data_IF_475839393350
#
_entry.id   IF_475839393350
#
_cell.length_a   1.000
_cell.length_b   1.000
_cell.length_c   1.000
_cell.angle_alpha   90.00
_cell.angle_beta   90.00
_cell.angle_gamma   90.00
#
_symmetry.space_group_name_H-M   'P 1'
#
loop_
_entity.id
_entity.type
_entity.pdbx_description
1 polymer ?
#
# COMPACT_ATOMS: atom_id res chain seq x y z
N UNK A 1 -11.46 1.07 32.00
CA UNK A 1 -10.46 0.25 32.43
C UNK A 1 -9.31 0.28 32.91
N UNK A 2 -8.84 0.73 33.61
CA UNK A 2 -7.22 0.90 33.96
C UNK A 2 -7.74 0.50 35.72
N UNK A 3 -8.88 0.48 36.55
CA UNK A 3 -9.43 0.24 37.78
C UNK A 3 -9.42 -1.04 37.87
N UNK A 4 -9.74 -1.98 37.31
CA UNK A 4 -9.32 -3.66 37.47
C UNK A 4 -8.68 -4.38 37.41
N UNK A 5 -7.77 -3.82 36.66
CA UNK A 5 -6.02 -3.69 36.92
C UNK A 5 -5.12 -3.58 37.92
N UNK A 6 -5.55 -2.19 38.65
CA UNK A 6 -4.73 -2.18 39.97
C UNK A 6 -5.79 -2.58 41.01
N UNK A 7 -6.52 -3.39 41.02
CA UNK A 7 -7.51 -4.51 41.82
C UNK A 7 -6.94 -5.60 41.54
N UNK A 8 -6.66 -5.99 40.67
CA UNK A 8 -5.79 -7.29 40.46
C UNK A 8 -4.82 -7.69 40.68
N UNK A 9 -4.41 -6.16 40.39
CA UNK A 9 -2.20 -6.39 41.09
C UNK A 9 -2.42 -6.20 42.32
N UNK A 10 -3.54 -5.37 43.22
CA UNK A 10 -3.55 -5.28 44.52
C UNK A 10 -3.87 -6.81 45.53
N UNK A 11 -4.38 -8.16 44.49
CA UNK A 11 -4.78 -9.26 45.24
C UNK A 11 -3.94 -9.60 45.19
N UNK A 12 -2.70 -9.38 44.11
CA UNK A 12 -1.52 -11.04 43.66
C UNK A 12 -0.16 -10.14 44.88
N UNK A 13 -0.18 -9.31 45.07
CA UNK A 13 0.58 -8.67 46.10
C UNK A 13 0.72 -8.84 47.14
N UNK A 14 -0.35 -9.78 48.05
CA UNK A 14 -0.67 -9.89 49.26
C UNK A 14 -0.59 -8.96 50.29
N UNK A 15 -2.18 -9.06 50.86
CA UNK A 15 -1.85 -8.10 52.33
C UNK A 15 -1.07 -8.81 53.51
N UNK A 16 -0.36 -8.37 53.82
CA UNK A 16 0.56 -8.98 55.00
C UNK A 16 -0.52 -8.50 56.29
N UNK A 17 -1.68 -9.49 56.22
CA UNK A 17 -2.67 -9.32 57.41
C UNK A 17 -1.43 -9.69 58.97
N UNK A 18 -1.41 -8.47 59.88
CA UNK A 18 -0.46 -8.49 61.14
C UNK A 18 -1.46 -9.67 61.88
N UNK A 19 -0.71 -10.85 62.08
CA UNK A 19 -1.49 -11.77 63.25
C UNK A 19 -0.28 -12.07 64.05
N UNK A 20 -0.34 -11.38 65.45
CA UNK A 20 0.77 -11.70 66.48
C UNK A 20 0.20 -13.34 66.79
N UNK A 21 1.27 -14.33 66.44
CA UNK A 21 1.44 -15.27 67.95
C UNK A 21 2.90 -16.01 68.21
N UNK A 22 3.07 -15.55 69.27
CA UNK A 22 3.97 -16.49 69.84
C UNK A 22 4.64 -17.75 69.60
N UNK A 23 6.34 -17.48 69.49
CA UNK A 23 6.92 -19.17 69.86
C UNK A 23 7.31 -20.10 68.77
N UNK A 24 8.92 -20.08 69.05
CA UNK A 24 9.47 -21.03 68.94
C UNK A 24 10.93 -21.60 68.32
N UNK A 25 11.77 -21.45 69.25
CA UNK A 25 13.44 -21.40 68.68
C UNK A 25 13.69 -22.74 67.61
N UNK A 26 14.35 -22.28 66.18
CA UNK A 26 14.76 -23.15 65.40
C UNK A 26 16.00 -22.98 65.17
N UNK A 27 16.94 -23.40 65.10
CA UNK A 27 18.69 -22.59 64.69
C UNK A 27 18.55 -24.07 63.33
N UNK A 28 18.74 -23.24 62.36
CA UNK A 28 19.55 -24.04 60.92
C UNK A 28 19.40 -22.77 59.75
N UNK A 29 20.72 -22.14 59.52
CA UNK A 29 21.92 -22.59 58.78
C UNK A 29 21.94 -22.14 57.47
N UNK A 30 23.43 -21.74 56.85
CA UNK A 30 23.72 -21.64 55.81
C UNK A 30 22.73 -20.82 54.78
N UNK A 31 23.47 -19.64 54.30
CA UNK A 31 23.30 -19.23 52.98
C UNK A 31 22.60 -19.32 51.88
N UNK A 32 21.59 -18.61 51.26
CA UNK A 32 21.82 -17.87 50.21
C UNK A 32 21.74 -16.59 49.39
N UNK A 33 22.42 -15.92 48.96
CA UNK A 33 21.79 -14.65 48.29
C UNK A 33 21.91 -14.85 46.78
N UNK A 34 21.26 -15.87 46.22
CA UNK A 34 20.79 -16.35 45.35
C UNK A 34 19.54 -16.33 44.52
N UNK A 35 18.81 -15.61 45.25
CA UNK A 35 16.94 -15.86 45.09
C UNK A 35 16.80 -14.73 43.71
N UNK A 36 17.39 -14.25 43.16
CA UNK A 36 17.05 -13.08 41.81
C UNK A 36 17.68 -13.68 40.60
N UNK A 37 18.89 -14.56 40.80
CA UNK A 37 19.75 -14.81 39.62
C UNK A 37 19.21 -16.59 39.39
N UNK A 38 18.29 -16.97 40.36
CA UNK A 38 17.93 -18.42 40.27
C UNK A 38 16.36 -18.17 39.60
N UNK A 39 15.71 -17.02 39.48
CA UNK A 39 14.22 -16.97 39.49
C UNK A 39 14.72 -16.95 38.02
N UNK A 40 15.22 -15.77 37.32
CA UNK A 40 16.43 -15.15 36.18
C UNK A 40 16.47 -16.77 35.11
N UNK A 41 17.42 -17.53 35.63
CA UNK A 41 17.82 -18.86 35.20
C UNK A 41 16.51 -19.73 35.35
N UNK A 42 15.76 -20.15 35.90
CA UNK A 42 14.21 -20.56 35.95
C UNK A 42 13.62 -20.27 34.35
N UNK A 43 13.32 -18.98 34.92
CA UNK A 43 12.33 -18.25 33.54
C UNK A 43 13.09 -18.37 32.17
N UNK A 44 14.43 -17.98 31.96
CA UNK A 44 15.08 -18.65 31.13
C UNK A 44 15.50 -20.05 30.42
N UNK A 45 15.38 -20.78 31.39
CA UNK A 45 15.10 -22.36 31.31
C UNK A 45 13.45 -22.95 30.37
N UNK A 46 11.94 -21.80 31.45
CA UNK A 46 11.07 -21.97 30.77
C UNK A 46 10.51 -21.83 29.77
N UNK A 47 11.66 -20.58 29.22
CA UNK A 47 11.38 -20.10 27.78
C UNK A 47 11.98 -20.71 26.91
N UNK A 48 13.04 -21.27 27.16
CA UNK A 48 14.16 -22.02 26.13
C UNK A 48 12.79 -23.64 26.18
N UNK A 49 12.30 -23.92 26.89
CA UNK A 49 11.26 -25.16 26.80
C UNK A 49 9.96 -24.93 25.82
N UNK A 50 9.55 -23.72 26.20
CA UNK A 50 8.46 -23.63 25.46
C UNK A 50 8.56 -23.94 23.66
N UNK A 51 7.54 -24.69 23.88
CA UNK A 51 7.27 -25.16 22.28
C UNK A 51 7.51 -24.04 21.33
N UNK A 52 7.36 -22.50 21.86
CA UNK A 52 7.88 -21.63 20.27
C UNK A 52 9.19 -21.24 20.29
N UNK A 53 9.77 -21.16 20.93
CA UNK A 53 11.19 -21.73 21.11
C UNK A 53 12.33 -22.05 20.25
N UNK A 54 11.61 -23.75 20.86
CA UNK A 54 11.99 -24.81 20.05
C UNK A 54 11.62 -24.70 18.55
N UNK A 55 10.57 -24.19 18.16
CA UNK A 55 10.35 -24.12 16.98
C UNK A 55 11.36 -23.15 15.96
N UNK A 56 11.44 -21.79 16.36
CA UNK A 56 12.23 -20.70 16.55
C UNK A 56 13.58 -21.79 15.81
N UNK A 57 13.92 -22.24 16.92
CA UNK A 57 15.76 -22.89 17.16
C UNK A 57 15.62 -23.78 16.17
N UNK A 58 14.00 -24.85 15.48
CA UNK A 58 14.00 -25.64 14.57
C UNK A 58 14.05 -24.72 13.45
N UNK A 59 13.14 -24.00 12.85
CA UNK A 59 13.55 -23.14 11.74
C UNK A 59 14.97 -22.38 11.48
N UNK A 60 15.94 -21.84 12.64
CA UNK A 60 17.24 -21.30 12.22
C UNK A 60 17.79 -22.49 11.68
N UNK A 61 17.85 -23.71 12.28
CA UNK A 61 18.71 -24.91 11.62
C UNK A 61 18.28 -25.57 10.11
N UNK A 62 16.66 -25.76 10.20
CA UNK A 62 16.29 -26.18 9.36
C UNK A 62 16.16 -25.63 7.62
N UNK A 63 16.24 -24.03 7.99
CA UNK A 63 16.47 -22.75 7.15
C UNK A 63 17.81 -22.22 6.65
N UNK A 64 18.74 -22.65 7.94
CA UNK A 64 19.85 -22.02 8.14
C UNK A 64 20.70 -21.92 6.37
N UNK A 65 20.38 -22.98 5.55
CA UNK A 65 21.21 -22.84 4.13
C UNK A 65 20.56 -21.58 3.59
N UNK A 66 19.20 -21.87 3.14
CA UNK A 66 17.95 -20.77 2.42
C UNK A 66 18.19 -19.28 2.48
N UNK A 67 18.21 -18.93 4.09
CA UNK A 67 18.54 -17.81 4.88
C UNK A 67 19.94 -17.51 4.72
N UNK A 68 21.27 -18.02 4.55
CA UNK A 68 22.80 -17.40 3.97
C UNK A 68 22.42 -17.33 2.50
N UNK A 69 21.38 -17.94 1.82
CA UNK A 69 21.54 -17.67 0.32
C UNK A 69 20.58 -16.75 0.11
N UNK A 70 19.44 -16.67 0.97
CA UNK A 70 18.87 -15.41 0.40
C UNK A 70 19.24 -14.62 1.26
N UNK A 71 19.98 -13.81 2.09
CA UNK A 71 20.82 -12.49 2.67
C UNK A 71 22.06 -12.55 2.05
N UNK A 72 22.50 -13.33 1.02
CA UNK A 72 24.07 -13.01 0.20
C UNK A 72 23.27 -12.51 -0.88
N UNK A 73 21.83 -12.99 -1.62
CA UNK A 73 21.39 -12.63 -2.18
C UNK A 73 20.66 -11.26 -2.61
N UNK A 74 19.96 -10.96 -0.74
CA UNK A 74 19.65 -9.49 -1.01
C UNK A 74 20.81 -8.67 -0.99
N UNK A 75 22.34 -8.79 -0.27
CA UNK A 75 22.95 -8.06 -0.14
C UNK A 75 24.04 -7.57 -1.73
N UNK A 76 23.66 -8.64 -2.39
CA UNK A 76 24.21 -8.78 -4.07
C UNK A 76 23.10 -7.78 -4.76
N UNK A 77 21.66 -7.96 -4.46
CA UNK A 77 21.22 -7.27 -5.55
C UNK A 77 21.09 -5.80 -5.66
N UNK A 78 21.08 -5.26 -7.02
CA UNK A 78 20.59 -4.27 -7.39
C UNK A 78 20.33 -3.91 -8.45
N UNK A 79 19.20 -3.50 -8.58
CA UNK A 79 18.26 -3.24 -9.60
C UNK A 79 17.92 -2.18 -10.37
N UNK A 80 17.71 -1.65 -11.20
CA UNK A 80 17.20 -0.44 -12.11
C UNK A 80 15.86 -0.82 -13.01
N UNK A 81 15.81 -2.06 -13.01
CA UNK A 81 14.14 -2.32 -13.57
C UNK A 81 13.25 -2.98 -12.31
N UNK A 82 12.14 -2.39 -12.22
CA UNK A 82 10.81 -2.81 -11.71
C UNK A 82 10.61 -4.39 -11.40
N UNK A 83 10.46 -4.71 -12.98
CA UNK A 83 10.09 -6.23 -13.14
C UNK A 83 10.97 -7.09 -12.18
N UNK A 84 12.50 -6.63 -12.35
CA UNK A 84 13.59 -7.14 -11.63
C UNK A 84 13.02 -7.18 -10.06
N UNK A 85 12.35 -5.87 -9.80
CA UNK A 85 12.49 -5.80 -8.55
C UNK A 85 11.45 -6.33 -7.47
N UNK A 86 10.34 -6.57 -8.45
CA UNK A 86 9.11 -6.99 -8.62
C UNK A 86 9.16 -8.89 -7.90
N UNK A 87 9.91 -9.62 -9.27
CA UNK A 87 10.56 -11.11 -9.20
C UNK A 87 11.38 -11.35 -8.03
N UNK A 88 12.48 -10.40 -7.90
CA UNK A 88 13.30 -10.65 -6.52
C UNK A 88 12.62 -10.56 -5.15
N UNK A 89 11.94 -9.55 -5.20
CA UNK A 89 11.21 -9.20 -3.89
C UNK A 89 9.95 -11.06 -3.75
N UNK A 90 9.37 -11.48 -4.67
CA UNK A 90 8.77 -12.66 -4.63
C UNK A 90 9.66 -13.49 -4.15
N UNK A 91 10.84 -13.67 -4.77
CA UNK A 91 11.36 -15.10 -4.53
C UNK A 91 12.12 -14.70 -3.23
N UNK A 92 12.29 -13.44 -2.74
CA UNK A 92 12.70 -13.73 -1.42
C UNK A 92 11.60 -14.06 0.09
N UNK A 93 10.47 -13.42 -0.77
CA UNK A 93 9.06 -13.16 0.54
C UNK A 93 8.89 -14.93 0.52
N UNK A 94 9.33 -15.78 -0.75
CA UNK A 94 8.75 -17.00 -1.16
C UNK A 94 9.85 -18.27 0.24
N UNK A 95 11.03 -18.04 0.62
CA UNK A 95 11.86 -18.42 1.46
C UNK A 95 11.13 -18.02 2.90
N UNK A 96 11.20 -16.58 3.02
CA UNK A 96 10.54 -15.96 4.45
C UNK A 96 9.21 -16.87 5.06
N UNK A 97 8.34 -16.84 4.06
CA UNK A 97 7.31 -16.84 4.85
C UNK A 97 6.77 -18.38 5.01
N UNK A 98 7.73 -19.01 4.84
CA UNK A 98 7.98 -20.67 5.66
C UNK A 98 8.34 -20.60 7.21
N UNK A 99 9.43 -19.22 7.30
CA UNK A 99 9.43 -19.58 8.68
C UNK A 99 8.27 -18.91 9.50
N UNK A 100 8.42 -19.33 11.24
CA UNK A 100 7.51 -19.66 12.20
C UNK A 100 7.39 -17.91 12.47
N UNK A 101 8.31 -17.44 12.80
CA UNK A 101 8.68 -16.02 12.80
C UNK A 101 10.01 -15.45 12.15
N UNK A 102 9.44 -14.92 11.87
CA UNK A 102 10.33 -14.35 10.39
C UNK A 102 11.28 -13.20 11.26
N UNK A 103 11.30 -12.10 12.27
CA UNK A 103 11.72 -11.69 13.12
C UNK A 103 12.92 -12.04 13.78
N UNK A 104 12.31 -12.85 14.95
CA UNK A 104 13.03 -13.83 15.66
C UNK A 104 14.38 -14.37 15.04
N UNK A 105 13.79 -15.92 13.99
CA UNK A 105 14.55 -16.48 12.91
C UNK A 105 15.73 -15.62 12.11
N UNK A 106 15.40 -14.05 11.73
CA UNK A 106 16.37 -13.37 11.08
C UNK A 106 17.52 -13.17 12.29
N UNK A 107 16.69 -12.46 13.62
CA UNK A 107 17.77 -11.89 14.17
C UNK A 107 19.07 -12.99 14.23
N UNK A 108 19.18 -14.05 14.58
CA UNK A 108 19.81 -15.04 14.68
C UNK A 108 21.03 -14.99 13.47
N UNK A 109 20.61 -14.90 12.54
CA UNK A 109 21.79 -14.31 11.50
C UNK A 109 22.71 -13.28 11.50
N UNK A 110 23.93 -12.87 12.04
CA UNK A 110 24.35 -12.25 12.20
C UNK A 110 24.82 -11.24 10.71
N UNK A 111 24.72 -9.90 10.78
CA UNK A 111 24.43 -9.40 10.03
C UNK A 111 23.63 -9.01 8.93
N UNK A 112 22.32 -9.84 9.09
CA UNK A 112 21.11 -9.90 7.70
C UNK A 112 20.85 -8.77 7.56
N UNK A 113 20.33 -8.56 6.02
CA UNK A 113 20.33 -6.89 5.88
C UNK A 113 19.21 -6.48 5.85
N UNK A 114 18.80 -6.56 7.01
CA UNK A 114 17.15 -6.00 7.46
C UNK A 114 17.03 -4.57 6.89
N UNK A 115 17.76 -4.04 6.97
CA UNK A 115 17.35 -2.14 6.36
C UNK A 115 16.97 -2.54 4.51
N UNK A 116 17.56 -3.63 4.08
CA UNK A 116 17.67 -3.34 2.66
C UNK A 116 16.40 -4.26 2.30
N UNK A 117 16.49 -5.42 3.05
CA UNK A 117 15.02 -5.89 2.78
C UNK A 117 13.62 -5.18 3.04
N UNK A 118 13.95 -4.24 4.09
CA UNK A 118 12.73 -3.39 4.22
C UNK A 118 12.05 -2.65 3.33
N UNK A 119 13.38 -1.74 2.84
CA UNK A 119 13.63 -0.80 1.60
C UNK A 119 12.93 -1.89 0.62
N UNK A 120 13.02 -2.85 0.34
CA UNK A 120 12.78 -4.26 -1.07
C UNK A 120 11.59 -4.29 -1.20
N UNK A 121 10.99 -4.43 0.20
CA UNK A 121 9.35 -4.45 0.64
C UNK A 121 8.66 -3.43 0.52
N UNK A 122 8.96 -1.94 0.73
CA UNK A 122 8.55 -1.18 0.57
C UNK A 122 8.28 -0.39 -0.80
N UNK A 123 9.49 -0.58 -0.79
CA UNK A 123 9.46 -0.33 -3.11
C UNK A 123 8.74 -1.22 -3.92
N UNK A 124 8.97 -2.79 -3.69
CA UNK A 124 7.90 -3.75 -3.98
C UNK A 124 6.78 -3.31 -4.29
N UNK A 125 6.47 -3.06 -2.84
CA UNK A 125 4.78 -2.70 -2.78
C UNK A 125 4.20 -1.06 -3.40
N UNK A 126 5.12 -0.43 -3.42
CA UNK A 126 4.67 1.37 -3.67
C UNK A 126 4.90 0.81 -5.17
N UNK A 127 5.68 0.26 -6.07
CA UNK A 127 5.61 -0.16 -7.17
C UNK A 127 4.12 -0.89 -7.68
N UNK A 128 4.30 -1.92 -7.24
CA UNK A 128 2.74 -2.83 -6.94
C UNK A 128 1.42 -2.24 -7.52
N UNK A 129 1.32 -1.08 -6.05
CA UNK A 129 0.31 -0.01 -6.22
C UNK A 129 0.02 1.06 -6.82
N UNK A 130 1.41 1.42 -7.36
CA UNK A 130 1.39 2.35 -8.63
C UNK A 130 0.45 1.54 -10.21
N UNK A 131 1.94 0.37 -10.18
CA UNK A 131 1.31 -0.65 -11.12
C UNK A 131 -0.40 -1.13 -11.61
N UNK A 132 -0.96 -1.38 -10.68
CA UNK A 132 -2.46 -1.69 -10.16
C UNK A 132 -3.24 -0.68 -10.72
N UNK A 133 -2.91 0.90 -10.07
CA UNK A 133 -3.65 2.24 -10.48
C UNK A 133 -2.95 2.03 -12.24
N UNK A 134 -1.95 1.91 -12.94
CA UNK A 134 -1.74 1.76 -14.14
C UNK A 134 -2.75 1.14 -15.22
N UNK A 135 -2.70 -0.13 -14.38
CA UNK A 135 -3.36 -1.54 -15.28
C UNK A 135 -4.55 -0.80 -15.19
N UNK A 136 -5.47 -0.58 -14.35
CA UNK A 136 -6.88 0.00 -13.58
C UNK A 136 -7.20 1.46 -15.08
N UNK A 137 -6.21 2.30 -15.40
CA UNK A 137 -6.38 3.42 -16.14
C UNK A 137 -6.63 2.38 -17.61
N UNK A 138 -5.26 1.70 -17.72
CA UNK A 138 -4.96 1.21 -19.48
C UNK A 138 -6.58 0.12 -19.74
N UNK A 139 -6.78 -0.50 -18.86
CA UNK A 139 -8.30 -0.92 -19.12
C UNK A 139 -9.31 -0.71 -18.62
N UNK A 140 -9.60 0.84 -18.91
CA UNK A 140 -10.64 1.14 -18.61
C UNK A 140 -11.91 0.98 -19.70
N UNK A 141 -13.01 0.56 -18.66
CA UNK A 141 -14.27 0.30 -19.43
C UNK A 141 -14.83 1.03 -19.95
N UNK A 142 -14.63 1.61 -21.74
CA UNK A 142 -15.44 2.26 -22.78
C UNK A 142 -16.45 1.86 -22.59
N UNK A 143 -17.82 2.30 -22.55
CA UNK A 143 -19.00 1.88 -22.11
C UNK A 143 -20.20 2.51 -21.96
N UNK A 144 -21.38 1.86 -22.61
CA UNK A 144 -23.11 2.87 -22.24
C UNK A 144 -23.34 2.54 -21.04
N UNK A 145 -24.38 2.85 -20.08
CA UNK A 145 -24.08 4.65 -20.16
C UNK A 145 -23.30 5.50 -19.54
N UNK A 146 -22.99 6.57 -20.50
CA UNK A 146 -21.60 7.74 -20.54
C UNK A 146 -21.93 8.11 -19.08
N UNK A 147 -22.75 8.58 -18.51
CA UNK A 147 -23.11 8.70 -17.20
C UNK A 147 -22.36 8.16 -15.74
N UNK A 148 -22.59 6.92 -16.11
CA UNK A 148 -22.05 5.81 -15.27
C UNK A 148 -20.29 6.10 -15.58
N UNK A 149 -19.82 5.81 -16.65
CA UNK A 149 -18.46 5.92 -16.92
C UNK A 149 -17.91 7.40 -16.36
N UNK A 150 -18.74 8.48 -16.39
CA UNK A 150 -17.74 9.72 -16.28
C UNK A 150 -18.01 9.49 -14.77
N UNK A 151 -19.22 9.17 -14.05
CA UNK A 151 -18.81 9.00 -12.21
C UNK A 151 -18.09 8.33 -12.21
N UNK A 152 -17.83 7.35 -12.55
CA UNK A 152 -16.82 6.15 -11.92
C UNK A 152 -15.52 6.77 -12.19
N UNK A 153 -15.05 7.58 -13.51
CA UNK A 153 -13.58 8.10 -13.74
C UNK A 153 -13.50 9.30 -12.71
N UNK A 154 -14.80 9.90 -12.56
CA UNK A 154 -14.05 11.30 -11.47
C UNK A 154 -14.11 10.58 -10.15
N UNK A 155 -14.68 9.32 -9.85
CA UNK A 155 -14.44 9.07 -8.31
C UNK A 155 -13.20 8.22 -8.39
N UNK A 156 -12.90 8.05 -9.22
CA UNK A 156 -11.76 7.16 -9.30
C UNK A 156 -10.45 7.96 -9.43
N UNK A 157 -10.32 9.27 -9.97
CA UNK A 157 -9.84 10.37 -10.33
C UNK A 157 -9.44 11.20 -9.13
N UNK A 158 -10.44 11.12 -8.09
CA UNK A 158 -10.53 11.97 -6.44
C UNK A 158 -9.45 11.16 -5.68
N UNK A 159 -9.59 9.97 -6.22
CA UNK A 159 -9.20 8.90 -5.16
C UNK A 159 -7.24 8.81 -5.50
N UNK A 160 -7.02 8.93 -6.77
CA UNK A 160 -5.48 8.79 -7.44
C UNK A 160 -4.97 9.89 -7.68
N UNK A 161 -5.45 11.16 -7.53
CA UNK A 161 -5.56 12.51 -7.19
C UNK A 161 -4.47 12.92 -5.66
N UNK A 162 -5.48 12.51 -4.80
CA UNK A 162 -5.16 12.71 -3.69
C UNK A 162 -3.94 11.80 -3.12
N UNK A 163 -3.61 10.46 -3.65
CA UNK A 163 -2.58 9.69 -3.07
C UNK A 163 -1.72 10.10 -4.07
N UNK A 164 -1.56 10.74 -5.35
CA UNK A 164 -0.67 11.01 -5.68
C UNK A 164 0.29 12.13 -5.81
N UNK A 165 -1.20 13.11 -5.41
CA UNK A 165 -0.14 14.28 -4.77
C UNK A 165 0.72 14.56 -3.24
N UNK A 166 0.23 13.28 -2.51
CA UNK A 166 0.53 12.54 -1.24
C UNK A 166 2.14 12.09 -1.74
N UNK A 167 2.28 11.36 -3.00
CA UNK A 167 3.60 10.84 -3.20
C UNK A 167 4.60 11.58 -4.00
N UNK A 168 4.13 13.15 -4.34
CA UNK A 168 4.69 14.00 -4.91
C UNK A 168 5.40 14.44 -4.13
N UNK A 169 4.96 14.94 -2.89
CA UNK A 169 5.89 15.29 -1.87
C UNK A 169 6.51 14.62 -1.19
N UNK A 170 6.28 13.29 -1.29
CA UNK A 170 7.50 12.09 0.08
C UNK A 170 8.54 11.82 -1.17
N UNK A 171 8.33 12.14 -2.64
CA UNK A 171 9.26 11.55 -3.81
C UNK A 171 10.73 11.71 -3.20
N UNK A 172 11.12 12.49 -3.42
CA UNK A 172 12.55 12.64 -3.36
C UNK A 172 13.12 12.57 -1.95
N UNK A 173 12.24 12.16 -0.66
CA UNK A 173 12.42 11.27 0.64
C UNK A 173 12.55 9.86 -0.05
N UNK A 174 11.68 9.50 -0.61
CA UNK A 174 12.17 7.88 -0.27
C UNK A 174 12.71 7.73 -1.82
N UNK A 175 13.13 8.30 -2.51
CA UNK A 175 14.21 8.27 -3.75
C UNK A 175 15.92 8.59 -3.08
N UNK A 176 15.64 9.00 -2.08
CA UNK A 176 17.22 8.96 -0.94
C UNK A 176 17.34 8.02 -0.69
N UNK A 177 16.12 7.12 0.45
CA UNK A 177 15.98 6.33 0.97
C UNK A 177 16.67 4.58 0.06
N UNK A 178 15.43 4.64 -1.29
CA UNK A 178 15.92 3.33 -1.82
C UNK A 178 17.49 3.39 -2.50
N UNK A 179 17.99 4.60 -2.50
CA UNK A 179 19.55 5.15 -3.32
C UNK A 179 19.98 4.15 -2.60
N UNK A 180 19.88 4.72 -1.07
CA UNK A 180 20.81 4.24 0.19
C UNK A 180 20.96 2.60 0.36
N UNK A 181 20.04 1.96 -0.46
CA UNK A 181 19.83 0.58 -0.55
C UNK A 181 20.27 -0.09 -1.77
N UNK A 182 20.84 0.53 -2.17
CA UNK A 182 21.20 0.43 -3.79
C UNK A 182 19.78 0.10 -4.90
N UNK A 183 18.69 0.49 -4.36
CA UNK A 183 17.57 0.03 -5.44
C UNK A 183 16.88 1.65 -5.99
N UNK A 184 16.92 2.21 -7.38
CA UNK A 184 16.72 2.45 -8.40
C UNK A 184 15.73 2.78 -8.37
N UNK A 185 14.32 3.09 -7.48
CA UNK A 185 13.35 3.12 -7.58
C UNK A 185 12.53 4.30 -9.44
N UNK A 186 12.23 3.68 -10.39
CA UNK A 186 11.70 3.99 -11.50
C UNK A 186 10.14 5.27 -11.04
N UNK A 187 10.49 6.36 -10.93
CA UNK A 187 9.32 7.08 -10.56
C UNK A 187 8.37 7.76 -11.68
N UNK A 188 9.12 6.94 -13.46
CA UNK A 188 8.37 7.44 -14.53
C UNK A 188 7.30 7.04 -14.51
N UNK A 189 7.33 5.98 -13.75
CA UNK A 189 5.26 5.02 -13.40
C UNK A 189 4.37 6.43 -13.43
N UNK A 190 4.69 7.27 -12.40
CA UNK A 190 3.63 8.53 -12.02
C UNK A 190 3.59 9.50 -13.35
N UNK A 191 4.45 9.58 -14.61
CA UNK A 191 4.13 10.43 -15.86
C UNK A 191 3.20 9.38 -16.79
N UNK A 192 3.38 8.28 -16.68
CA UNK A 192 2.89 7.30 -17.31
C UNK A 192 1.42 7.15 -16.65
N UNK A 193 1.15 7.24 -15.50
CA UNK A 193 -0.65 6.93 -14.62
C UNK A 193 -1.04 9.05 -15.55
N UNK A 194 -0.50 9.74 -14.97
CA UNK A 194 -0.90 11.03 -15.49
C UNK A 194 -1.37 10.45 -17.37
N UNK A 195 -0.31 10.40 -18.21
CA UNK A 195 -1.12 10.28 -19.41
C UNK A 195 -1.93 9.40 -19.53
N UNK A 196 -1.80 8.19 -18.95
CA UNK A 196 -3.00 7.18 -18.89
C UNK A 196 -4.52 8.11 -18.51
N UNK A 197 -4.78 8.58 -17.09
CA UNK A 197 -5.54 9.68 -16.96
C UNK A 197 -6.25 10.44 -18.14
N UNK A 198 -5.26 11.39 -18.98
CA UNK A 198 -5.63 11.74 -19.99
C UNK A 198 -6.44 11.13 -20.91
N UNK A 199 -5.80 9.52 -21.54
CA UNK A 199 -6.40 8.94 -22.10
C UNK A 199 -7.68 8.62 -22.20
N UNK A 200 -7.98 8.19 -20.65
CA UNK A 200 -9.56 8.01 -19.62
C UNK A 200 -10.25 8.84 -19.93
N UNK A 201 -9.97 10.64 -20.02
CA UNK A 201 -10.74 11.70 -20.02
C UNK A 201 -11.16 12.05 -21.16
N UNK A 202 -10.03 11.60 -22.80
CA UNK A 202 -10.25 11.82 -24.16
C UNK A 202 -11.09 10.90 -24.26
N UNK A 203 -11.25 9.59 -23.77
CA UNK A 203 -12.57 8.78 -24.22
C UNK A 203 -13.58 9.01 -23.79
N UNK A 204 -14.22 9.48 -22.53
CA UNK A 204 -14.90 10.21 -22.08
C UNK A 204 -15.74 10.90 -22.52
N UNK A 205 -14.64 12.17 -23.37
CA UNK A 205 -15.09 13.40 -24.32
C UNK A 205 -15.32 13.08 -25.49
N UNK A 206 -14.71 12.01 -26.44
CA UNK A 206 -15.13 10.97 -27.55
C UNK A 206 -16.59 10.41 -27.47
N UNK A 207 -16.77 9.89 -26.31
CA UNK A 207 -18.31 8.93 -25.86
C UNK A 207 -19.19 10.24 -26.13
N UNK A 208 -19.17 11.37 -25.60
CA UNK A 208 -19.85 12.01 -24.96
C UNK A 208 -20.01 13.03 -26.24
N UNK A 209 -19.48 13.07 -27.39
CA UNK A 209 -19.48 13.66 -28.52
C UNK A 209 -20.01 12.67 -29.29
N UNK A 210 -20.01 11.65 -29.37
CA UNK A 210 -20.65 10.66 -30.15
C UNK A 210 -22.42 10.35 -29.73
N UNK A 211 -22.52 10.21 -28.54
CA UNK A 211 -24.06 10.60 -27.70
C UNK A 211 -24.71 11.55 -28.82
N UNK A 212 -24.13 13.16 -28.39
CA UNK A 212 -24.78 14.17 -28.88
C UNK A 212 -24.54 13.92 -30.32
N UNK A 213 -23.79 13.58 -31.12
CA UNK A 213 -24.32 13.09 -32.25
C UNK A 213 -24.96 12.20 -32.91
N UNK A 214 -25.54 11.15 -32.25
CA UNK A 214 -26.30 10.25 -32.24
C UNK A 214 -27.71 10.75 -32.09
N UNK A 215 -28.12 11.49 -30.64
CA UNK A 215 -29.18 12.71 -30.14
C UNK A 215 -29.55 13.51 -31.50
N UNK A 216 -28.73 13.84 -31.90
CA UNK A 216 -28.81 14.98 -33.02
C UNK A 216 -29.69 14.62 -34.64
N UNK A 217 -29.24 13.44 -34.62
CA UNK A 217 -29.75 12.30 -35.69
C UNK A 217 -31.36 12.06 -35.47
N UNK A 218 -31.36 11.27 -34.26
CA UNK A 218 -32.78 11.00 -33.64
C UNK A 218 -33.57 12.06 -33.65
N UNK A 219 -33.29 13.56 -33.37
CA UNK A 219 -33.95 14.35 -33.10
C UNK A 219 -34.63 15.03 -34.47
N UNK A 220 -33.83 14.72 -35.45
CA UNK A 220 -34.73 14.64 -36.95
C UNK A 220 -35.76 13.64 -37.49
N UNK A 221 -35.84 12.73 -36.30
CA UNK A 221 -37.08 11.58 -36.68
C UNK A 221 -38.55 11.60 -35.83
N UNK A 222 -38.59 12.45 -34.22
CA UNK A 222 -39.61 12.12 -33.51
C UNK A 222 -39.39 13.59 -32.47
N UNK A 223 -40.45 13.88 -32.23
CA UNK A 223 -41.06 14.76 -31.60
C UNK A 223 -40.62 15.05 -29.70
N UNK A 224 -39.65 14.39 -29.41
CA UNK A 224 -39.55 13.99 -27.65
C UNK A 224 -38.39 14.68 -27.78
N UNK A 225 -37.82 15.64 -28.76
CA UNK A 225 -36.26 16.85 -28.95
C UNK A 225 -35.72 16.75 -27.21
N UNK A 226 -36.95 17.77 -26.79
CA UNK A 226 -36.06 18.99 -25.75
C UNK A 226 -35.19 18.31 -24.80
N UNK A 227 -35.99 17.20 -24.02
CA UNK A 227 -35.20 16.48 -22.85
C UNK A 227 -34.19 15.75 -23.31
N UNK A 228 -34.26 14.91 -24.73
CA UNK A 228 -32.90 14.37 -24.69
C UNK A 228 -31.86 15.60 -25.09
N UNK A 229 -32.15 16.60 -25.63
CA UNK A 229 -31.08 17.66 -25.27
C UNK A 229 -30.69 18.17 -24.69
N UNK A 230 -31.16 18.38 -23.72
CA UNK A 230 -30.88 19.11 -22.23
C UNK A 230 -29.99 17.84 -21.84
N UNK A 231 -30.50 16.48 -21.49
CA UNK A 231 -29.51 15.76 -21.08
C UNK A 231 -27.82 15.61 -21.59
N UNK A 232 -28.18 15.21 -22.98
CA UNK A 232 -26.92 15.47 -24.18
C UNK A 232 -26.15 16.14 -23.57
N UNK A 233 -26.47 17.72 -23.74
CA UNK A 233 -25.91 19.32 -23.40
C UNK A 233 -24.97 18.83 -21.82
N UNK A 234 -25.69 18.66 -20.75
CA UNK A 234 -25.27 18.26 -19.54
C UNK A 234 -24.25 17.53 -19.78
N UNK A 235 -24.49 16.36 -20.36
CA UNK A 235 -23.18 15.19 -19.92
C UNK A 235 -21.98 15.46 -21.25
N UNK A 236 -21.97 16.58 -22.10
CA UNK A 236 -20.90 17.44 -22.59
C UNK A 236 -19.87 18.25 -21.74
N UNK A 237 -21.12 18.90 -20.89
CA UNK A 237 -20.32 19.56 -19.51
C UNK A 237 -19.53 19.12 -19.02
N UNK A 238 -20.10 18.05 -18.66
CA UNK A 238 -19.26 16.76 -17.50
C UNK A 238 -18.15 16.46 -17.88
N UNK A 239 -18.54 15.86 -19.39
CA UNK A 239 -17.08 15.48 -20.02
C UNK A 239 -16.24 16.67 -19.96
N UNK A 240 -16.41 17.96 -20.20
CA UNK A 240 -15.57 19.22 -20.27
C UNK A 240 -14.72 19.28 -18.90
N UNK A 241 -15.48 18.89 -17.47
CA UNK A 241 -15.37 19.53 -16.28
C UNK A 241 -14.13 18.71 -15.83
N UNK A 242 -13.95 17.32 -16.70
CA UNK A 242 -13.78 16.28 -15.60
C UNK A 242 -11.99 16.52 -16.58
N UNK A 243 -12.34 16.26 -17.86
CA UNK A 243 -11.38 16.92 -19.16
C UNK A 243 -10.72 17.68 -18.54
N UNK A 244 -10.65 18.86 -18.05
CA UNK A 244 -10.09 19.91 -17.49
C UNK A 244 -9.65 20.02 -16.05
N UNK A 245 -10.08 19.17 -15.08
CA UNK A 245 -9.50 18.50 -13.95
C UNK A 245 -8.19 17.59 -14.40
N UNK A 246 -7.94 17.27 -15.15
CA UNK A 246 -7.46 15.83 -15.82
C UNK A 246 -5.95 16.98 -16.10
N UNK A 247 -6.07 17.88 -17.33
CA UNK A 247 -5.45 18.74 -17.57
C UNK A 247 -4.90 19.30 -16.88
N UNK A 248 -5.71 19.95 -15.77
CA UNK A 248 -5.13 20.60 -14.28
C UNK A 248 -3.72 19.61 -13.87
N UNK A 249 -4.06 18.38 -13.78
CA UNK A 249 -3.46 17.32 -12.82
C UNK A 249 -2.14 16.83 -13.32
N UNK A 250 -2.68 16.51 -15.07
CA UNK A 250 -1.07 16.27 -15.74
C UNK A 250 -0.06 17.19 -16.08
N UNK A 251 -0.53 18.40 -15.88
CA UNK A 251 -0.36 19.38 -16.32
C UNK A 251 -0.22 19.40 -17.74
N UNK A 252 -0.83 19.55 -18.69
CA UNK A 252 -0.81 19.25 -19.81
C UNK A 252 -1.65 18.29 -20.17
N UNK A 253 -1.79 18.22 -21.87
CA UNK A 253 -2.29 17.07 -22.70
C UNK A 253 -2.10 16.73 -23.94
N UNK A 254 -2.08 15.63 -24.21
CA UNK A 254 -1.58 15.20 -25.95
C UNK A 254 -2.71 16.24 -27.03
N UNK A 255 -2.27 16.25 -28.33
CA UNK A 255 -3.01 16.75 -29.07
C UNK A 255 -4.12 16.23 -29.35
N UNK A 256 -4.54 14.85 -29.22
CA UNK A 256 -5.29 14.32 -28.92
C UNK A 256 -6.78 14.74 -28.08
N UNK A 257 -6.38 14.89 -26.96
CA UNK A 257 -7.31 15.42 -25.94
C UNK A 257 -7.52 16.92 -26.13
N UNK A 258 -6.49 17.28 -26.33
CA UNK A 258 -6.55 19.09 -27.19
C UNK A 258 -7.96 19.42 -28.10
N UNK A 259 -7.65 18.52 -29.38
CA UNK A 259 -8.93 18.39 -30.53
C UNK A 259 -9.66 17.96 -30.24
N UNK A 260 -10.06 16.69 -29.00
CA UNK A 260 -11.29 16.83 -28.67
C UNK A 260 -11.75 17.53 -27.83
N UNK A 261 -11.08 18.41 -26.86
CA UNK A 261 -11.63 19.25 -26.05
C UNK A 261 -12.26 20.76 -26.93
N UNK A 262 -11.73 20.95 -28.07
CA UNK A 262 -11.79 22.24 -28.56
C UNK A 262 -13.06 21.66 -29.27
N UNK A 263 -13.56 20.46 -30.06
CA UNK A 263 -14.61 20.19 -30.48
C UNK A 263 -15.52 19.83 -29.77
N UNK A 264 -15.23 19.55 -28.21
CA UNK A 264 -16.45 19.49 -27.15
C UNK A 264 -17.04 21.37 -26.89
N UNK A 265 -16.07 21.93 -26.65
CA UNK A 265 -16.49 23.19 -26.56
C UNK A 265 -17.42 24.01 -27.75
N UNK A 266 -17.09 23.60 -28.92
CA UNK A 266 -17.87 24.08 -30.38
C UNK A 266 -19.07 23.54 -30.10
N UNK A 267 -19.43 22.38 -29.39
CA UNK A 267 -20.62 21.25 -29.34
C UNK A 267 -21.45 21.62 -28.36
N UNK A 268 -20.82 22.49 -27.05
CA UNK A 268 -21.39 23.05 -26.36
C UNK A 268 -21.80 24.59 -26.65
N UNK A 269 -21.07 25.25 -27.46
CA UNK A 269 -21.52 26.31 -28.21
C UNK A 269 -22.58 26.46 -28.77
N UNK A 270 -22.56 25.52 -29.87
CA UNK A 270 -23.94 25.27 -30.74
C UNK A 270 -24.76 24.74 -30.34
N UNK A 271 -24.83 24.60 -28.62
CA UNK A 271 -25.87 23.69 -28.42
C UNK A 271 -26.76 24.98 -27.56
N UNK A 272 -26.21 25.60 -26.80
CA UNK A 272 -27.11 26.97 -26.22
C UNK A 272 -27.83 27.26 -26.72
#
# INVERSE_FOLDING_TARGET
>A
MGNLYRFLKGKVEGSSSSDKSSGRKGKVGGASSGGKQGMADALAEMTKRSAYFQQIEEDVKNHAGTIKEVKAAIISFETSDMNELLKFHKYVESHLEKLTDETQVLSRFEDFPGKKLEALRMASALYAKLDTIANTLQNWPVGLPLGQVLDKAESYFNKIKVEMDALERTKDEELKRFKAQKINFDFGILIRIKELMVDVSSNCMELALKERREAKAEENEELKADAKKKGSIKMLWSAFQFAFRVYTFAGGQDERADNLTRELAKEIETGN
#
